data_IF_499786384533
#
_entry.id   IF_499786384533
#
_cell.length_a   1.000
_cell.length_b   1.000
_cell.length_c   1.000
_cell.angle_alpha   90.00
_cell.angle_beta   90.00
_cell.angle_gamma   90.00
#
_symmetry.space_group_name_H-M   'P 1'
#
loop_
_entity.id
_entity.type
_entity.pdbx_description
1 polymer ?
#
# COMPACT_ATOMS: atom_id res chain seq x y z
N UNK A 1 -6.31 -15.92 13.07
CA UNK A 1 -7.26 -15.23 13.39
C UNK A 1 -5.94 -14.28 14.80
N UNK A 2 -6.39 -12.91 14.71
CA UNK A 2 -5.80 -11.79 15.73
C UNK A 2 -6.73 -12.16 17.08
N UNK A 3 -6.05 -12.41 17.96
CA UNK A 3 -6.37 -11.79 18.97
C UNK A 3 -6.97 -10.77 19.70
N UNK A 4 -7.30 -10.59 20.80
CA UNK A 4 -8.79 -9.35 21.45
C UNK A 4 -7.39 -8.44 21.36
N UNK A 5 -6.39 -8.23 21.96
CA UNK A 5 -5.57 -7.37 22.04
C UNK A 5 -4.67 -6.50 20.97
N UNK A 6 -4.53 -7.84 19.84
CA UNK A 6 -4.20 -7.01 18.42
C UNK A 6 -5.45 -6.84 17.88
N UNK A 7 -6.43 -6.78 17.74
CA UNK A 7 -7.75 -6.15 17.33
C UNK A 7 -7.71 -4.68 17.98
N UNK A 8 -7.98 -4.74 19.31
CA UNK A 8 -7.83 -3.51 20.12
C UNK A 8 -6.50 -2.47 19.81
N UNK A 9 -5.21 -2.69 19.54
CA UNK A 9 -4.37 -2.23 18.90
C UNK A 9 -4.68 -1.55 17.64
N UNK A 10 -4.97 -2.59 16.39
CA UNK A 10 -5.61 -2.18 15.05
C UNK A 10 -6.23 -0.79 15.59
N UNK A 11 -7.76 -0.70 16.50
CA UNK A 11 -8.55 0.22 16.39
C UNK A 11 -7.84 1.44 16.98
N UNK A 12 -6.85 1.22 17.80
CA UNK A 12 -6.23 2.37 18.76
C UNK A 12 -5.53 3.38 17.98
N UNK A 13 -4.63 2.23 16.99
CA UNK A 13 -3.40 3.06 16.45
C UNK A 13 -3.57 3.13 14.47
N UNK A 14 -4.53 2.87 14.41
CA UNK A 14 -5.38 2.54 12.78
C UNK A 14 -4.24 1.55 11.94
N UNK A 15 -3.17 0.92 12.61
CA UNK A 15 -2.02 -0.12 12.07
C UNK A 15 -1.85 -1.66 13.03
N UNK A 16 -1.33 -2.28 12.52
CA UNK A 16 -1.06 -3.51 13.36
C UNK A 16 0.21 -4.15 12.44
N UNK A 17 1.56 -4.06 13.51
CA UNK A 17 2.40 -5.54 12.55
C UNK A 17 2.20 -6.46 13.56
N UNK A 18 2.12 -7.88 12.66
CA UNK A 18 2.12 -9.44 12.49
C UNK A 18 3.30 -10.06 12.52
N UNK A 19 4.34 -10.22 13.45
CA UNK A 19 5.62 -10.10 12.74
C UNK A 19 5.52 -11.90 12.18
N UNK A 20 6.69 -12.36 11.49
CA UNK A 20 6.50 -13.74 10.86
C UNK A 20 5.20 -14.47 10.48
N UNK A 21 4.00 -13.35 10.11
CA UNK A 21 2.77 -14.48 10.05
C UNK A 21 2.77 -15.24 8.68
N UNK A 22 3.10 -14.68 7.84
CA UNK A 22 3.32 -15.64 6.69
C UNK A 22 4.76 -16.59 6.71
N UNK A 23 4.03 -17.82 6.14
CA UNK A 23 5.30 -18.88 6.55
C UNK A 23 6.08 -19.53 5.44
N UNK A 24 7.14 -19.79 5.14
CA UNK A 24 8.34 -19.93 4.00
C UNK A 24 7.70 -20.80 3.21
N UNK A 25 6.65 -21.50 2.90
CA UNK A 25 5.88 -22.37 2.24
C UNK A 25 5.33 -20.84 1.21
N UNK A 26 4.99 -20.44 1.27
CA UNK A 26 4.05 -18.66 0.84
C UNK A 26 5.56 -18.13 0.61
N UNK A 27 6.78 -17.48 1.47
CA UNK A 27 7.80 -16.51 1.11
C UNK A 27 8.44 -17.18 -0.34
N UNK A 28 8.64 -18.51 -0.09
CA UNK A 28 9.25 -19.06 -1.51
C UNK A 28 8.47 -19.44 -2.78
N UNK A 29 7.38 -19.40 -2.68
CA UNK A 29 6.45 -19.11 -3.58
C UNK A 29 6.62 -17.67 -4.19
N UNK A 30 6.50 -16.69 -3.13
CA UNK A 30 6.69 -15.06 -3.97
C UNK A 30 7.70 -14.87 -4.20
N UNK A 31 9.09 -15.07 -3.39
CA UNK A 31 10.22 -15.33 -3.90
C UNK A 31 10.61 -15.57 -5.33
N UNK A 32 10.13 -16.32 -5.57
CA UNK A 32 10.09 -16.67 -7.02
C UNK A 32 9.61 -16.68 -8.01
N UNK A 33 8.42 -15.53 -7.44
CA UNK A 33 7.62 -14.68 -8.36
C UNK A 33 8.48 -13.42 -8.94
N UNK A 34 8.93 -12.86 -7.65
CA UNK A 34 9.95 -11.71 -7.85
C UNK A 34 10.67 -12.19 -8.44
N UNK A 35 11.65 -12.82 -8.52
CA UNK A 35 12.82 -13.70 -8.85
C UNK A 35 12.61 -13.53 -10.64
N UNK A 36 11.82 -13.90 -10.91
CA UNK A 36 11.35 -14.29 -12.30
C UNK A 36 11.13 -12.50 -13.19
N UNK A 37 10.22 -11.67 -12.07
CA UNK A 37 10.13 -10.39 -12.62
C UNK A 37 10.79 -9.65 -12.77
N UNK A 38 12.18 -9.64 -12.12
CA UNK A 38 13.13 -8.88 -11.82
C UNK A 38 14.14 -9.17 -13.02
N UNK A 39 14.21 -10.61 -13.76
CA UNK A 39 14.47 -11.30 -14.87
C UNK A 39 13.90 -10.72 -15.97
N UNK A 40 12.43 -11.09 -15.98
CA UNK A 40 11.75 -10.03 -17.31
C UNK A 40 11.97 -8.84 -17.85
N UNK A 41 12.08 -8.04 -16.47
CA UNK A 41 12.50 -6.74 -16.64
C UNK A 41 13.88 -6.15 -17.06
N UNK A 42 14.76 -7.21 -17.29
CA UNK A 42 15.65 -6.76 -18.25
C UNK A 42 16.06 -6.43 -19.07
N UNK A 43 14.79 -7.10 -19.92
CA UNK A 43 14.60 -7.05 -21.44
C UNK A 43 13.73 -5.65 -21.52
N UNK A 44 13.43 -4.75 -20.63
CA UNK A 44 13.14 -3.44 -20.30
C UNK A 44 13.84 -2.26 -20.59
N UNK A 45 13.80 -1.20 -21.28
CA UNK A 45 14.50 0.10 -21.49
C UNK A 45 13.62 1.18 -20.58
N UNK A 46 12.45 0.93 -20.85
CA UNK A 46 11.52 2.02 -20.07
C UNK A 46 10.62 1.58 -19.37
N UNK A 47 9.31 2.52 -18.73
CA UNK A 47 8.22 1.90 -18.02
C UNK A 47 7.09 1.43 -18.64
N UNK A 48 6.49 -0.07 -18.39
CA UNK A 48 5.22 0.15 -19.03
C UNK A 48 3.75 0.11 -18.26
N UNK A 49 3.05 -0.81 -18.88
CA UNK A 49 1.71 -0.80 -17.71
C UNK A 49 1.73 -1.77 -16.27
N UNK A 50 2.74 -2.69 -16.97
CA UNK A 50 3.44 -3.89 -15.71
C UNK A 50 4.12 -3.22 -14.51
N UNK A 51 5.61 -2.45 -15.24
CA UNK A 51 6.60 -2.20 -14.60
C UNK A 51 6.69 -1.01 -14.34
N UNK A 52 6.71 -0.43 -13.35
CA UNK A 52 7.49 1.16 -13.16
C UNK A 52 8.99 0.80 -12.46
N UNK A 53 9.66 1.41 -13.68
CA UNK A 53 11.66 1.27 -13.67
C UNK A 53 11.94 2.76 -12.85
N UNK A 54 12.90 2.56 -12.32
CA UNK A 54 13.80 3.27 -11.70
C UNK A 54 14.65 4.30 -12.91
N UNK A 55 15.23 5.77 -12.89
CA UNK A 55 16.25 6.05 -14.20
C UNK A 55 17.11 5.58 -14.63
N UNK A 56 17.77 4.83 -13.29
CA UNK A 56 19.61 3.64 -13.54
C UNK A 56 18.82 2.45 -13.88
N UNK A 57 17.38 1.92 -14.11
CA UNK A 57 17.44 0.72 -14.73
C UNK A 57 18.20 0.40 -15.93
N UNK A 58 18.72 -0.66 -16.00
CA UNK A 58 19.53 -1.39 -17.11
C UNK A 58 19.45 -2.88 -17.12
N UNK A 59 19.93 -3.82 -18.23
CA UNK A 59 19.52 -5.18 -18.49
C UNK A 59 20.67 -5.62 -17.00
N UNK A 60 21.97 -4.84 -17.00
CA UNK A 60 22.61 -5.92 -16.10
C UNK A 60 22.55 -4.95 -15.15
N UNK A 61 21.90 -3.75 -14.58
CA UNK A 61 21.32 -3.19 -12.89
C UNK A 61 20.04 -3.38 -13.65
N UNK A 62 19.37 -4.48 -12.85
CA UNK A 62 17.66 -4.12 -13.47
C UNK A 62 17.01 -3.52 -11.65
N UNK A 63 16.60 -2.52 -12.05
CA UNK A 63 16.07 -1.50 -10.83
C UNK A 63 14.58 -1.13 -10.91
N UNK A 64 13.50 -2.19 -10.68
CA UNK A 64 12.38 -1.79 -10.40
C UNK A 64 11.58 -1.38 -9.24
N UNK A 65 10.94 -0.27 -9.37
CA UNK A 65 10.46 0.54 -8.19
C UNK A 65 8.80 -0.36 -8.07
N UNK A 66 8.55 -0.90 -8.84
CA UNK A 66 6.86 -1.28 -8.34
C UNK A 66 6.74 -2.22 -9.80
N UNK A 67 6.00 -3.44 -9.22
CA UNK A 67 5.49 -4.53 -10.49
C UNK A 67 4.07 -3.56 -9.77
N UNK A 68 2.81 -3.39 -10.85
CA UNK A 68 1.72 -2.39 -10.93
C UNK A 68 0.70 -4.03 -10.85
N UNK A 69 -0.49 -3.72 -10.68
CA UNK A 69 -1.86 -5.04 -10.35
C UNK A 69 -1.34 -6.06 -10.64
N UNK A 70 -0.25 -6.03 -9.32
CA UNK A 70 0.53 -7.64 -9.18
C UNK A 70 -0.19 -8.96 -9.23
N UNK A 71 -1.72 -8.40 -8.93
CA UNK A 71 -2.25 -9.70 -8.87
C UNK A 71 -2.49 -10.31 -10.39
N UNK A 72 -2.68 -9.38 -11.18
CA UNK A 72 -2.80 -9.81 -13.11
C UNK A 72 -1.44 -10.38 -13.46
N UNK A 73 -0.43 -10.36 -12.69
CA UNK A 73 1.05 -10.33 -12.97
C UNK A 73 1.64 -11.66 -13.16
N UNK A 74 0.96 -12.78 -12.70
CA UNK A 74 1.32 -14.05 -11.86
C UNK A 74 0.36 -14.44 -10.95
N UNK A 75 0.02 -15.79 -11.39
CA UNK A 75 -1.20 -16.54 -10.39
C UNK A 75 -0.51 -17.13 -9.28
N UNK A 76 0.31 -16.97 -9.03
CA UNK A 76 1.16 -16.94 -7.31
C UNK A 76 0.17 -15.78 -6.54
N UNK A 77 0.45 -14.55 -7.61
CA UNK A 77 -0.19 -13.62 -6.34
C UNK A 77 -1.19 -13.33 -6.11
N UNK A 78 -2.11 -13.66 -7.01
CA UNK A 78 -3.36 -13.71 -6.84
C UNK A 78 -4.35 -14.99 -6.17
N UNK A 79 -2.98 -16.22 -6.27
CA UNK A 79 -3.57 -17.34 -5.06
C UNK A 79 -3.35 -16.68 -4.15
N UNK A 80 -2.52 -16.09 -3.65
CA UNK A 80 -2.04 -15.17 -1.98
C UNK A 80 -2.97 -14.72 -1.68
N UNK A 81 -3.41 -13.13 -2.30
CA UNK A 81 -4.60 -12.79 -2.36
C UNK A 81 -5.58 -13.54 -2.11
N UNK A 82 -6.48 -14.42 -2.08
CA UNK A 82 -7.25 -15.00 -1.73
C UNK A 82 -7.32 -16.13 -0.86
N UNK A 83 -5.85 -16.29 -0.23
CA UNK A 83 -5.72 -17.32 0.48
C UNK A 83 -6.52 -17.24 1.93
N UNK A 84 -7.20 -18.36 2.73
CA UNK A 84 -7.65 -17.73 3.99
C UNK A 84 -6.76 -17.19 4.65
N UNK A 85 -5.39 -17.85 4.80
CA UNK A 85 -4.41 -17.12 5.69
C UNK A 85 -4.48 -15.52 5.53
N UNK A 86 -4.62 -15.18 4.17
CA UNK A 86 -4.59 -13.38 4.33
C UNK A 86 -6.14 -13.07 4.47
N UNK A 87 -7.45 -13.35 4.06
CA UNK A 87 -8.62 -13.12 3.70
C UNK A 87 -9.31 -13.38 5.51
N UNK A 88 -9.10 -14.11 6.27
CA UNK A 88 -8.86 -14.67 7.09
C UNK A 88 -8.68 -13.39 8.26
N UNK A 89 -7.46 -13.18 8.25
CA UNK A 89 -6.56 -11.79 8.95
C UNK A 89 -7.41 -10.67 8.40
N UNK A 90 -7.61 -10.39 7.32
CA UNK A 90 -8.19 -8.93 7.11
C UNK A 90 -9.82 -9.22 7.29
N UNK A 91 -10.52 -10.13 7.73
CA UNK A 91 -11.94 -10.25 7.97
C UNK A 91 -12.05 -10.13 9.35
N UNK A 92 -11.21 -10.53 10.34
CA UNK A 92 -10.86 -10.12 11.62
C UNK A 92 -10.94 -8.74 12.05
N UNK A 93 -10.83 -7.63 10.74
CA UNK A 93 -10.81 -6.14 11.30
C UNK A 93 -12.12 -5.50 10.45
N UNK A 94 -12.82 -6.12 9.50
CA UNK A 94 -13.08 -5.34 8.52
C UNK A 94 -14.91 -6.19 8.11
N UNK A 95 -14.43 -7.47 9.05
CA UNK A 95 -16.16 -8.27 8.93
C UNK A 95 -15.93 -9.06 7.96
N UNK A 96 -17.23 -10.17 7.97
CA UNK A 96 -17.10 -11.44 7.18
C UNK A 96 -16.75 -11.24 5.00
N UNK A 97 -17.58 -10.06 5.23
CA UNK A 97 -17.75 -10.34 3.82
C UNK A 97 -16.77 -9.12 3.18
N UNK A 98 -16.01 -9.45 2.30
CA UNK A 98 -14.71 -9.05 1.67
C UNK A 98 -14.56 -8.88 0.06
N UNK A 99 -14.39 -8.28 -0.25
CA UNK A 99 -13.73 -7.33 -1.50
C UNK A 99 -12.20 -7.45 -1.81
N UNK A 100 -11.85 -7.95 -2.95
CA UNK A 100 -10.17 -7.16 -3.59
C UNK A 100 -10.36 -6.34 -3.97
N UNK A 101 -9.62 -5.02 -3.77
CA UNK A 101 -9.79 -3.47 -4.31
C UNK A 101 -8.33 -3.79 -5.33
N UNK A 102 -7.36 -3.39 -4.81
CA UNK A 102 -5.97 -3.14 -5.77
C UNK A 102 -4.61 -4.11 -5.21
N UNK A 103 -3.78 -4.19 -6.23
CA UNK A 103 -2.28 -5.04 -5.55
C UNK A 103 -1.40 -4.47 -6.54
N UNK A 104 -0.50 -4.22 -5.32
CA UNK A 104 1.05 -3.61 -5.91
C UNK A 104 2.39 -4.49 -5.30
N UNK A 105 3.51 -5.13 -5.80
CA UNK A 105 4.63 -4.97 -5.24
C UNK A 105 5.19 -3.68 -5.20
N UNK A 106 6.39 -3.59 -4.09
CA UNK A 106 6.84 -2.49 -4.13
C UNK A 106 8.22 -3.03 -4.20
N UNK A 107 9.32 -2.71 -4.64
CA UNK A 107 10.73 -2.60 -4.51
C UNK A 107 11.29 -1.30 -3.93
N UNK A 108 12.16 -1.67 -2.82
CA UNK A 108 13.26 -0.80 -2.30
C UNK A 108 14.22 -0.89 -2.33
N UNK A 109 15.45 -0.58 -3.63
CA UNK A 109 16.56 -0.96 -4.01
C UNK A 109 17.82 -0.34 -3.10
N UNK A 110 18.93 -0.84 -2.80
CA UNK A 110 19.97 -0.43 -2.04
C UNK A 110 20.46 1.00 -2.12
N UNK A 111 20.20 1.41 -3.28
CA UNK A 111 20.86 2.97 -3.15
C UNK A 111 20.28 3.97 -2.96
N UNK A 112 19.69 4.48 -2.06
CA UNK A 112 18.84 5.26 -2.03
C UNK A 112 17.32 5.31 -2.09
N UNK A 113 16.68 3.75 -2.52
CA UNK A 113 15.34 3.52 -3.39
C UNK A 113 14.52 4.99 -2.76
N UNK A 114 13.58 5.13 -3.70
CA UNK A 114 12.62 6.05 -3.13
C UNK A 114 11.72 6.19 -2.20
N UNK A 115 11.73 7.16 -1.01
CA UNK A 115 10.86 7.40 -0.08
C UNK A 115 9.59 7.77 -0.51
N UNK A 116 9.04 7.44 0.04
CA UNK A 116 7.46 7.89 0.17
C UNK A 116 6.80 8.84 1.41
N UNK A 117 6.71 10.10 0.87
CA UNK A 117 6.14 11.37 1.78
C UNK A 117 4.82 10.45 2.60
N UNK A 118 4.43 11.21 3.72
CA UNK A 118 3.34 11.23 4.67
C UNK A 118 2.09 11.51 3.83
N UNK A 119 0.98 10.48 3.60
CA UNK A 119 -0.15 10.42 2.70
C UNK A 119 -1.19 9.71 3.52
N UNK A 120 -2.77 9.56 3.32
CA UNK A 120 -3.73 8.88 3.21
C UNK A 120 -4.14 8.31 2.24
N UNK A 121 -4.32 7.25 2.14
CA UNK A 121 -4.74 5.84 1.05
C UNK A 121 -6.08 6.66 0.59
N UNK A 122 -6.76 6.39 1.38
CA UNK A 122 -8.96 6.96 1.26
C UNK A 122 -8.43 8.03 0.40
N UNK A 123 -7.64 9.38 0.22
CA UNK A 123 -7.47 10.52 -0.85
C UNK A 123 -7.43 9.56 -2.11
N UNK A 124 -6.58 9.00 -2.39
CA UNK A 124 -6.90 8.55 -3.94
C UNK A 124 -7.90 7.22 -4.37
N UNK A 125 -8.63 6.88 -3.47
CA UNK A 125 -9.65 5.90 -3.44
C UNK A 125 -10.14 6.06 -2.45
N UNK A 126 -11.62 6.81 -2.72
CA UNK A 126 -12.49 7.16 -1.65
C UNK A 126 -13.63 6.51 -1.54
N UNK A 127 -14.44 5.71 -0.49
CA UNK A 127 -15.10 4.38 -0.61
C UNK A 127 -16.51 5.11 0.15
N UNK A 128 -17.77 4.94 0.14
CA UNK A 128 -18.80 5.13 1.30
C UNK A 128 -18.40 5.18 2.76
N UNK A 129 -17.71 4.29 3.35
CA UNK A 129 -17.28 4.06 4.68
C UNK A 129 -15.56 3.65 4.69
N UNK A 130 -15.06 3.75 5.73
CA UNK A 130 -13.87 3.58 6.04
C UNK A 130 -13.65 1.81 6.18
N UNK A 131 -14.56 1.12 5.81
CA UNK A 131 -13.81 -0.49 5.65
C UNK A 131 -12.96 -0.44 4.52
N UNK A 132 -12.09 -0.31 4.74
CA UNK A 132 -10.60 -0.25 3.62
C UNK A 132 -9.77 -0.40 4.33
N UNK A 133 -8.97 -1.65 3.98
CA UNK A 133 -7.20 -2.07 4.60
C UNK A 133 -6.30 -2.18 3.92
N UNK A 134 -4.99 -1.95 3.79
CA UNK A 134 -3.59 -2.12 2.98
C UNK A 134 -2.95 -3.61 3.42
N UNK A 135 -3.57 -4.62 2.93
CA UNK A 135 -2.12 -5.79 3.94
C UNK A 135 -0.79 -5.82 2.72
N UNK A 136 -0.09 -5.45 3.86
CA UNK A 136 1.74 -5.27 3.39
C UNK A 136 2.12 -6.99 3.99
N UNK A 137 3.00 -7.36 3.29
CA UNK A 137 4.02 -8.59 4.00
C UNK A 137 5.27 -8.27 2.84
N UNK A 138 5.87 -7.99 4.01
CA UNK A 138 7.59 -7.92 3.90
C UNK A 138 7.90 -9.69 3.70
N UNK A 139 8.81 -9.82 2.29
CA UNK A 139 9.13 -10.76 1.59
C UNK A 139 10.46 -11.28 2.20
N UNK A 140 11.48 -10.32 2.64
CA UNK A 140 12.33 -10.37 3.04
C UNK A 140 12.83 -9.60 5.11
N UNK A 141 13.59 -9.85 5.84
CA UNK A 141 13.46 -9.43 6.95
C UNK A 141 13.87 -7.79 6.46
N UNK A 142 13.32 -6.76 7.11
CA UNK A 142 13.17 -5.34 6.93
C UNK A 142 13.31 -4.84 8.76
N UNK A 143 14.56 -3.91 8.54
CA UNK A 143 15.39 -3.24 9.60
C UNK A 143 15.06 -1.69 9.05
N UNK A 144 14.84 -0.85 10.02
CA UNK A 144 14.85 0.88 9.82
C UNK A 144 15.99 0.85 8.60
N UNK A 145 17.21 0.44 8.42
CA UNK A 145 18.08 1.00 7.49
C UNK A 145 17.42 0.93 5.78
N UNK A 146 16.14 -0.04 5.99
CA UNK A 146 15.63 -0.52 4.53
C UNK A 146 14.57 0.32 4.06
N UNK A 147 14.01 1.46 4.78
CA UNK A 147 13.09 2.44 4.87
C UNK A 147 11.79 1.88 5.01
N UNK A 148 11.37 0.95 5.85
CA UNK A 148 10.30 0.49 6.38
C UNK A 148 9.04 1.19 6.23
N UNK A 149 8.08 0.82 5.99
CA UNK A 149 6.78 1.40 6.09
C UNK A 149 6.39 2.02 7.55
N UNK A 150 6.06 3.29 7.94
CA UNK A 150 6.24 4.23 8.98
C UNK A 150 4.62 4.91 9.26
N UNK A 151 4.44 4.82 10.12
CA UNK A 151 2.76 4.91 10.64
C UNK A 151 2.52 6.10 11.86
N UNK A 152 1.74 6.88 11.36
CA UNK A 152 1.51 7.89 12.86
C UNK A 152 0.60 7.21 13.47
N UNK A 153 -0.06 7.16 15.18
CA UNK A 153 -0.51 6.17 15.48
C UNK A 153 -2.25 7.03 15.58
N UNK A 154 -3.02 6.73 15.81
CA UNK A 154 -4.21 7.34 15.85
C UNK A 154 -4.73 8.28 14.89
N UNK A 155 -4.22 8.46 14.10
CA UNK A 155 -4.22 9.51 12.95
C UNK A 155 -5.71 9.34 11.98
N UNK A 156 -5.94 7.44 12.33
CA UNK A 156 -6.95 7.19 10.91
C UNK A 156 -8.47 7.94 11.76
N UNK A 157 -8.34 8.34 13.15
CA UNK A 157 -9.59 9.14 13.56
C UNK A 157 -9.71 10.50 13.83
N UNK A 158 -8.60 10.98 12.97
CA UNK A 158 -8.17 12.25 12.85
C UNK A 158 -9.03 13.34 11.76
N UNK A 159 -8.74 14.10 10.95
CA UNK A 159 -8.50 14.77 9.80
C UNK A 159 -7.97 13.85 8.84
N UNK A 160 -8.74 13.74 7.68
CA UNK A 160 -8.55 13.71 6.71
C UNK A 160 -7.95 14.33 5.20
N UNK A 161 -6.65 15.11 5.27
CA UNK A 161 -5.46 15.65 5.11
C UNK A 161 -5.58 16.17 3.61
N UNK A 162 -6.06 17.15 3.01
CA UNK A 162 -5.57 17.40 1.66
C UNK A 162 -4.50 16.70 0.82
N UNK A 163 -4.57 16.56 -0.02
CA UNK A 163 -3.24 15.95 -1.23
C UNK A 163 -2.91 16.71 -2.06
N UNK A 164 -3.70 17.60 -2.40
CA UNK A 164 -3.40 18.60 -3.27
C UNK A 164 -2.42 20.12 -2.97
N UNK A 165 -1.41 20.37 -3.98
CA UNK A 165 -0.95 21.52 -3.97
C UNK A 165 -2.12 22.38 -4.37
N UNK A 166 -1.50 24.04 -3.91
CA UNK A 166 -2.01 25.10 -4.04
C UNK A 166 -2.58 25.22 -5.46
N UNK A 167 -1.98 25.25 -6.50
CA UNK A 167 -2.54 24.89 -7.91
C UNK A 167 -3.39 24.12 -8.10
N UNK A 168 -4.21 23.03 -7.01
CA UNK A 168 -5.05 22.26 -7.27
C UNK A 168 -4.72 21.11 -7.83
N UNK A 169 -3.12 20.75 -7.67
CA UNK A 169 -2.64 19.24 -8.80
C UNK A 169 -2.21 18.00 -7.77
N UNK A 170 -3.22 17.31 -7.49
CA UNK A 170 -2.74 16.29 -6.75
C UNK A 170 -1.16 15.43 -6.62
N UNK A 171 -1.13 15.33 -5.64
CA UNK A 171 0.49 15.53 -5.34
C UNK A 171 0.59 14.19 -4.96
N UNK A 172 -0.48 13.00 -4.17
CA UNK A 172 -0.48 11.34 -3.55
C UNK A 172 0.53 12.10 -2.07
N UNK A 173 0.72 13.44 -1.20
CA UNK A 173 1.25 14.03 -0.16
C UNK A 173 0.33 14.51 0.26
N UNK A 174 0.45 14.49 1.73
CA UNK A 174 -0.24 15.36 2.66
C UNK A 174 0.72 16.80 2.62
N UNK A 175 -0.24 17.90 2.65
CA UNK A 175 0.33 19.61 2.22
C UNK A 175 1.55 19.57 3.19
N UNK A 176 2.74 20.26 2.94
CA UNK A 176 3.88 20.90 4.14
C UNK A 176 2.97 21.52 5.27
N UNK A 177 1.95 22.38 4.65
CA UNK A 177 1.02 23.34 5.78
C UNK A 177 0.84 22.14 7.15
N UNK A 178 -0.16 21.70 6.29
CA UNK A 178 -0.49 20.41 7.21
C UNK A 178 0.39 18.85 7.92
N UNK A 179 1.58 18.99 7.70
CA UNK A 179 2.45 18.17 7.89
C UNK A 179 2.89 18.53 9.08
N UNK A 180 3.01 20.15 9.17
CA UNK A 180 3.79 20.33 10.49
C UNK A 180 2.31 20.57 11.46
N UNK A 181 1.45 20.01 11.30
CA UNK A 181 0.66 19.65 12.73
C UNK A 181 0.59 18.55 12.78
N UNK A 182 1.09 17.71 12.39
CA UNK A 182 1.52 15.78 12.95
C UNK A 182 2.30 15.97 13.76
N UNK A 183 2.19 15.01 14.50
CA UNK A 183 2.83 14.47 15.64
C UNK A 183 4.14 13.43 15.01
N UNK A 184 4.68 13.74 13.78
CA UNK A 184 6.01 13.17 13.92
C UNK A 184 6.89 12.20 14.17
N UNK A 185 6.98 13.10 15.67
CA UNK A 185 8.16 12.65 16.41
C UNK A 185 7.56 10.90 17.53
N UNK A 186 6.13 11.06 16.93
CA UNK A 186 5.62 9.59 17.50
C UNK A 186 5.77 8.51 16.47
N UNK A 187 5.90 8.69 15.27
CA UNK A 187 6.01 7.82 14.08
C UNK A 187 6.40 6.07 14.46
N UNK A 188 6.05 5.38 14.38
CA UNK A 188 6.69 4.11 14.13
C UNK A 188 6.74 3.33 12.93
N UNK A 189 8.02 2.48 13.20
CA UNK A 189 8.80 1.91 11.81
C UNK A 189 7.98 0.94 11.92
N UNK A 190 7.52 0.23 11.20
CA UNK A 190 6.96 -1.13 11.03
C UNK A 190 7.53 -2.08 10.44
N UNK A 191 8.49 -2.71 11.28
CA UNK A 191 9.80 -3.58 10.72
C UNK A 191 9.12 -5.13 11.36
N UNK A 192 10.59 -6.11 11.02
CA UNK A 192 10.29 -7.35 11.31
C UNK A 192 10.72 -8.27 10.19
N UNK A 193 10.83 -9.60 11.05
CA UNK A 193 11.87 -10.66 9.93
C UNK A 193 10.58 -10.93 9.04
N UNK A 194 10.81 -11.64 8.05
CA UNK A 194 10.31 -12.27 6.79
C UNK A 194 9.19 -12.46 6.59
N UNK A 195 8.23 -12.24 6.36
CA UNK A 195 6.53 -12.65 6.59
C UNK A 195 5.57 -12.13 7.16
N UNK A 196 7.04 -10.73 7.96
CA UNK A 196 6.24 -9.97 8.48
C UNK A 196 4.74 -8.94 8.09
N UNK A 197 3.41 -9.63 8.18
CA UNK A 197 2.76 -8.77 8.06
C UNK A 197 2.23 -7.04 8.41
N UNK A 198 1.95 -6.44 7.60
CA UNK A 198 1.48 -4.75 7.79
C UNK A 198 0.48 -4.80 7.55
N UNK A 199 -0.49 -4.34 8.35
CA UNK A 199 -2.27 -3.97 8.38
C UNK A 199 -2.31 -2.40 8.29
N UNK A 200 -3.02 -1.47 7.71
CA UNK A 200 -2.89 -0.44 7.67
C UNK A 200 -4.40 0.20 7.13
N UNK A 201 -5.36 1.01 8.43
CA UNK A 201 -6.19 1.57 8.22
C UNK A 201 -6.18 2.53 6.44
N UNK A 202 -7.54 2.61 5.59
CA UNK A 202 -6.76 3.70 4.82
C UNK A 202 -7.28 4.72 5.15
N UNK A 203 -6.78 5.29 6.42
CA UNK A 203 -7.16 6.79 6.95
C UNK A 203 -5.72 6.85 7.39
N UNK A 204 -5.17 6.32 7.83
CA UNK A 204 -3.53 5.86 8.93
C UNK A 204 -3.02 6.78 8.08
N UNK A 205 -2.08 7.84 8.44
CA UNK A 205 -1.23 8.65 8.13
C UNK A 205 0.59 7.82 7.87
N UNK A 206 0.76 7.40 6.90
CA UNK A 206 2.00 6.63 6.73
C UNK A 206 2.73 7.11 5.19
N UNK A 207 4.15 6.73 5.52
CA UNK A 207 5.03 6.72 4.63
C UNK A 207 5.78 6.27 4.32
N UNK A 208 6.94 5.80 4.30
CA UNK A 208 8.66 5.40 4.20
C UNK A 208 9.48 5.90 3.66
N UNK A 209 11.00 5.84 4.47
CA UNK A 209 12.28 6.54 3.98
C UNK A 209 12.23 5.73 2.88
N UNK A 210 13.73 6.22 2.56
CA UNK A 210 14.47 5.77 1.28
C UNK A 210 15.61 4.31 2.16
N UNK A 211 15.17 3.58 1.17
CA UNK A 211 16.52 2.17 1.39
C UNK A 211 17.84 2.41 1.23
N UNK A 212 18.54 2.67 2.81
CA UNK A 212 20.33 3.15 2.61
C UNK A 212 21.21 1.74 2.82
N UNK A 213 19.64 0.50 3.27
CA UNK A 213 20.82 -0.73 3.04
C UNK A 213 21.38 -1.25 1.90
N UNK A 214 22.02 -2.17 2.40
CA UNK A 214 22.91 -3.23 1.16
C UNK A 214 21.94 -4.22 0.56
N UNK A 215 20.58 -4.21 1.28
CA UNK A 215 19.64 -5.17 0.29
C UNK A 215 18.19 -4.27 0.30
N UNK A 216 17.43 -5.17 -0.67
CA UNK A 216 16.62 -4.82 -1.25
C UNK A 216 15.24 -4.94 -0.50
N UNK A 217 14.17 -4.26 -0.56
CA UNK A 217 12.74 -4.65 0.39
C UNK A 217 11.98 -4.78 -0.61
N UNK A 218 11.22 -5.84 -0.92
CA UNK A 218 10.14 -6.25 -1.56
C UNK A 218 9.17 -5.96 -0.70
N UNK A 219 7.86 -5.47 -0.72
CA UNK A 219 7.05 -5.32 -0.41
C UNK A 219 5.41 -5.22 -1.08
N UNK A 220 4.71 -6.45 -1.16
CA UNK A 220 3.56 -6.84 -1.28
C UNK A 220 2.68 -6.31 -0.58
N UNK A 221 1.52 -5.95 -1.36
CA UNK A 221 0.57 -5.16 -0.77
C UNK A 221 -1.01 -5.05 -1.36
N UNK A 222 -1.94 -5.51 -1.23
CA UNK A 222 -3.06 -6.33 -1.43
C UNK A 222 -3.83 -5.10 -0.59
N UNK A 223 -4.59 -4.44 -0.86
CA UNK A 223 -5.80 -3.64 -0.65
C UNK A 223 -7.28 -4.44 -0.55
N UNK A 224 -8.12 -4.50 0.53
CA UNK A 224 -9.52 -5.03 0.69
C UNK A 224 -10.55 -4.55 1.17
N UNK A 225 -11.37 -4.24 0.82
CA UNK A 225 -12.64 -3.41 1.61
C UNK A 225 -13.55 -4.73 2.13
N UNK A 226 -14.68 -3.97 3.09
CA UNK A 226 -15.86 -4.66 3.52
C UNK A 226 -16.98 -4.60 2.14
N UNK A 227 -17.60 -5.41 1.92
CA UNK A 227 -18.13 -5.97 0.99
C UNK A 227 -19.16 -4.75 0.60
N UNK A 228 -19.28 -4.17 1.90
CA UNK A 228 -20.20 -2.81 1.91
C UNK A 228 -19.84 -1.41 1.70
N UNK A 229 -18.31 -1.48 1.71
CA UNK A 229 -17.46 -0.15 1.36
C UNK A 229 -17.66 -0.19 0.11
N UNK A 230 -18.24 0.78 -0.60
CA UNK A 230 -18.53 0.91 -2.41
C UNK A 230 -17.24 1.86 -2.44
N UNK A 231 -16.57 2.12 -3.33
CA UNK A 231 -16.23 3.21 -4.11
C UNK A 231 -16.51 3.95 -4.62
N UNK A 232 -16.35 5.40 -4.50
CA UNK A 232 -17.22 6.62 -5.04
C UNK A 232 -16.87 6.53 -6.14
N UNK A 233 -15.17 6.81 -7.22
CA UNK A 233 -14.72 6.92 -7.64
C UNK A 233 -13.96 5.99 -8.71
N UNK A 234 -13.68 5.94 -9.74
CA UNK A 234 -12.66 4.80 -10.18
C UNK A 234 -11.60 4.89 -9.90
N UNK A 235 -11.25 3.38 -9.26
CA UNK A 235 -9.91 3.11 -8.59
C UNK A 235 -8.81 3.16 -9.97
N UNK A 236 -7.79 4.23 -9.08
CA UNK A 236 -6.68 4.15 -9.77
C UNK A 236 -5.68 3.32 -10.61
N UNK A 237 -5.33 1.75 -10.13
CA UNK A 237 -5.14 1.40 -10.64
C UNK A 237 -5.77 -0.05 -10.89
N UNK A 238 -7.39 -0.30 -11.11
CA UNK A 238 -8.05 -1.19 -11.14
C UNK A 238 -7.09 -2.71 -12.08
N UNK A 239 -7.40 -3.84 -10.97
CA UNK A 239 -6.76 -5.20 -11.51
C UNK A 239 -7.89 -6.01 -12.20
N UNK A 240 -7.78 -6.77 -13.05
CA UNK A 240 -9.13 -7.74 -13.63
C UNK A 240 -9.96 -8.43 -12.21
N UNK A 241 -9.18 -8.03 -10.78
CA UNK A 241 -9.91 -9.08 -9.85
C UNK A 241 -10.68 -7.65 -9.04
N UNK A 242 -10.53 -6.34 -9.82
CA UNK A 242 -10.82 -5.73 -8.35
C UNK A 242 -12.76 -5.69 -8.48
N UNK A 243 -13.04 -5.46 -7.10
CA UNK A 243 -14.20 -5.74 -6.63
C UNK A 243 -14.57 -7.15 -6.94
N UNK A 244 -13.90 -8.49 -6.64
CA UNK A 244 -14.23 -9.69 -6.73
C UNK A 244 -14.61 -10.34 -5.63
N UNK A 245 -15.26 -10.75 -5.16
CA UNK A 245 -15.98 -11.26 -3.44
C UNK A 245 -14.70 -12.51 -3.29
N UNK A 246 -13.80 -12.24 -2.15
CA UNK A 246 -12.83 -12.95 -1.58
C UNK A 246 -13.26 -13.59 -0.65
N UNK A 247 -13.89 -13.30 -0.06
CA UNK A 247 -15.03 -13.85 1.52
C UNK A 247 -16.34 -13.28 1.59
N UNK A 248 -16.91 -13.98 2.20
CA UNK A 248 -18.24 -14.08 2.56
C UNK A 248 -19.58 -13.95 1.48
N UNK A 249 -20.48 -12.84 1.33
CA UNK A 249 -21.33 -12.95 0.85
C UNK A 249 -21.60 -11.24 0.12
N UNK A 250 -22.58 -10.77 -0.75
CA UNK A 250 -23.16 -10.00 -1.06
C UNK A 250 -23.56 -9.38 -0.37
N UNK A 251 -23.30 -8.09 -0.05
CA UNK A 251 -24.12 -7.35 1.06
C UNK A 251 -25.63 -6.41 -0.10
N UNK A 252 -26.49 -6.82 1.24
CA UNK A 252 -28.13 -6.06 0.17
C UNK A 252 -27.59 -4.85 0.82
N UNK A 253 -27.24 -4.22 1.62
CA UNK A 253 -27.43 -2.67 1.99
C UNK A 253 -25.93 -1.85 2.17
N UNK A 254 -25.60 -0.93 2.49
CA UNK A 254 -24.31 -0.55 2.35
C UNK A 254 -24.66 0.61 3.43
N UNK A 255 -23.45 0.66 3.78
CA UNK A 255 -23.04 1.53 5.16
C UNK A 255 -22.32 2.87 4.63
N UNK A 256 -23.01 3.66 4.83
CA UNK A 256 -22.16 5.91 4.53
C UNK A 256 -21.65 6.20 5.85
N UNK A 257 -20.67 6.56 5.80
CA UNK A 257 -20.14 7.50 6.68
C UNK A 257 -20.25 8.99 6.50
N UNK A 258 -20.93 9.64 6.96
CA UNK A 258 -20.73 11.25 6.97
C UNK A 258 -18.99 11.86 6.99
N UNK A 259 -18.27 12.10 6.10
CA UNK A 259 -17.16 12.50 5.85
C UNK A 259 -17.42 13.64 4.45
N UNK A 260 -16.59 14.86 4.99
CA UNK A 260 -16.19 15.75 3.88
C UNK A 260 -15.13 15.24 3.33
N UNK A 261 -15.01 15.07 1.67
CA UNK A 261 -13.62 14.76 1.31
C UNK A 261 -13.25 15.42 0.03
N UNK A 262 -12.47 15.77 -0.18
CA UNK A 262 -12.05 16.33 -2.08
C UNK A 262 -11.69 14.97 -2.56
N UNK A 263 -12.69 15.14 -3.72
CA UNK A 263 -12.42 13.83 -4.78
C UNK A 263 -10.82 13.87 -5.94
N UNK A 264 -10.23 13.06 -5.64
CA UNK A 264 -9.00 13.15 -6.66
C UNK A 264 -9.33 12.92 -8.03
N UNK A 265 -8.32 13.06 -8.59
CA UNK A 265 -8.54 13.17 -10.20
C UNK A 265 -9.28 12.05 -10.63
N UNK A 266 -10.08 12.32 -11.44
CA UNK A 266 -10.73 11.13 -12.93
C UNK A 266 -9.82 10.04 -13.21
N UNK A 267 -8.87 9.40 -12.65
CA UNK A 267 -8.19 8.66 -12.81
C UNK A 267 -8.10 8.13 -13.80
N UNK A 268 -9.51 7.24 -14.75
CA UNK A 268 -9.90 6.95 -15.38
C UNK A 268 -10.04 7.29 -16.88
N UNK A 269 -9.65 9.10 -16.76
CA UNK A 269 -9.45 10.38 -17.61
C UNK A 269 -8.21 10.59 -17.89
N UNK A 270 -7.39 10.46 -16.44
CA UNK A 270 -6.00 11.21 -16.77
C UNK A 270 -4.69 10.34 -16.15
N UNK A 271 -5.24 9.35 -16.11
CA UNK A 271 -4.05 8.21 -15.96
C UNK A 271 -3.46 8.19 -14.21
N UNK A 272 -3.35 6.93 -13.78
CA UNK A 272 -2.83 7.12 -12.46
C UNK A 272 -1.17 6.72 -12.93
N UNK A 273 -0.17 6.71 -12.52
CA UNK A 273 1.29 6.34 -12.84
C UNK A 273 1.28 5.59 -11.23
N UNK A 274 1.87 6.14 -10.61
CA UNK A 274 2.26 5.79 -9.18
C UNK A 274 1.91 7.23 -7.91
N UNK A 275 2.24 6.54 -6.81
CA UNK A 275 2.53 7.60 -5.50
C UNK A 275 3.79 8.67 -6.03
N UNK A 276 4.57 7.56 -6.37
CA UNK A 276 6.24 7.95 -6.47
C UNK A 276 5.90 9.10 -7.50
N UNK A 277 5.52 8.79 -8.89
CA UNK A 277 5.61 9.42 -10.15
C UNK A 277 4.80 11.26 -9.14
N UNK A 278 3.73 11.12 -8.95
CA UNK A 278 3.34 12.09 -8.12
C UNK A 278 4.02 12.90 -6.85
N UNK A 279 4.72 12.49 -6.21
CA UNK A 279 5.16 12.82 -5.38
C UNK A 279 6.66 13.12 -5.64
N UNK A 280 7.34 12.69 -7.02
CA UNK A 280 8.41 13.50 -7.41
C UNK A 280 8.42 14.76 -8.47
N UNK A 281 6.98 15.03 -8.74
CA UNK A 281 6.63 15.77 -9.92
C UNK A 281 6.32 17.20 -8.61
N UNK A 282 5.75 16.41 -6.92
CA UNK A 282 5.74 18.52 -6.42
C UNK A 282 7.18 18.58 -5.26
N UNK A 283 7.40 19.19 -4.97
CA UNK A 283 8.82 19.73 -4.30
C UNK A 283 8.96 18.53 -3.23
N UNK A 284 10.17 18.29 -3.10
CA UNK A 284 10.82 17.16 -2.06
C UNK A 284 10.14 17.47 -0.64
N UNK A 285 9.38 16.93 0.54
CA UNK A 285 9.25 17.47 1.74
C UNK A 285 10.83 17.38 2.52
N UNK A 286 11.14 17.95 3.20
CA UNK A 286 12.14 18.52 3.52
C UNK A 286 12.57 17.35 5.13
N UNK A 287 11.16 16.63 5.09
CA UNK A 287 12.03 15.42 6.18
C UNK A 287 12.04 14.01 5.32
N UNK A 288 12.18 13.92 3.87
CA UNK A 288 12.60 12.93 3.30
C UNK A 288 14.33 12.66 2.94
N UNK A 289 15.21 13.65 3.49
CA UNK A 289 16.83 13.56 3.78
C UNK A 289 16.92 12.88 5.03
#
# INVERSE_FOLDING_TARGET
MLDQRAREQYFADGFLTVPGYVGTAWLDRLHAVVTAKIEESRALAESDDQFELAPDHSAEKPNIRRLRKAVDQHPELWAFAQDPLVVDLVADLLGPDLRFHSSKLNFKWSDGGDAVGWHQDIQAWPHTNFGVLTFGVYLDDTGPEQGPLTALPGTHRGTIFDQFNDDGRWTGAVVARDVATLRTDTARELCGPAGTVVLLDCRVVHGSAANFSPRMRPLLLNVYSAADALPITPTPAPTTKTGVLVRGQEPTHVHMEPYPGRLPPRWDQVGYRSIFAAQTTAARPAWVD
#
